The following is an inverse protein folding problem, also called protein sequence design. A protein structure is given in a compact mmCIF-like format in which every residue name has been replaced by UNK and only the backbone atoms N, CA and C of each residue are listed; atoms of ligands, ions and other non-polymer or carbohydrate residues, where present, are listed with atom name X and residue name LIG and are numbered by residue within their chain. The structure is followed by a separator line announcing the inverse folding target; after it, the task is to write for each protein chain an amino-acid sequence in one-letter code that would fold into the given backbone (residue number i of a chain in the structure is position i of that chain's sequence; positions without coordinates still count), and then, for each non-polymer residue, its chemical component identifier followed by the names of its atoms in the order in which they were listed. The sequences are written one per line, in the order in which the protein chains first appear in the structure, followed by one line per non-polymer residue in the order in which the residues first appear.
data_IF_240180623252
#
_entry.id   IF_240180623252
#
_cell.length_a   1.000
_cell.length_b   1.000
_cell.length_c   1.000
_cell.angle_alpha   90.00
_cell.angle_beta   90.00
_cell.angle_gamma   90.00
#
_symmetry.space_group_name_H-M   'P 1'
#
loop_
_entity.id
_entity.type
_entity.pdbx_description
1 polymer ?
#
# COMPACT_ATOMS: atom_id res chain seq x y z
N UNK A 1 -115.83 -29.10 -70.31
CA UNK A 1 -114.64 -28.91 -70.67
C UNK A 1 -114.42 -27.68 -71.07
N UNK A 2 -114.96 -26.57 -71.58
CA UNK A 2 -114.51 -25.05 -71.25
C UNK A 2 -114.28 -24.53 -70.26
N UNK A 3 -114.73 -24.77 -69.14
CA UNK A 3 -114.52 -24.26 -67.64
C UNK A 3 -113.22 -25.09 -67.01
N UNK A 4 -113.06 -26.22 -67.24
CA UNK A 4 -112.29 -26.75 -67.01
C UNK A 4 -110.50 -26.59 -67.35
N UNK A 5 -110.33 -26.28 -68.83
CA UNK A 5 -109.82 -26.17 -69.75
C UNK A 5 -109.35 -24.61 -69.39
N UNK A 6 -110.02 -23.80 -68.80
CA UNK A 6 -109.40 -22.16 -68.77
C UNK A 6 -109.01 -22.20 -66.74
N UNK A 7 -109.55 -23.15 -66.40
CA UNK A 7 -108.99 -23.33 -64.82
C UNK A 7 -107.37 -23.53 -65.28
N UNK A 8 -107.36 -25.08 -65.82
CA UNK A 8 -106.05 -25.40 -66.34
C UNK A 8 -104.95 -23.95 -66.80
N UNK A 9 -104.94 -23.33 -67.61
CA UNK A 9 -104.83 -22.28 -68.14
C UNK A 9 -104.41 -21.23 -67.22
N UNK A 10 -105.55 -21.14 -66.20
CA UNK A 10 -104.79 -19.97 -65.43
C UNK A 10 -103.75 -20.76 -64.72
N UNK A 11 -103.96 -22.04 -63.90
CA UNK A 11 -103.16 -22.16 -62.88
C UNK A 11 -102.08 -22.95 -63.72
N UNK A 12 -101.85 -23.00 -64.64
CA UNK A 12 -100.58 -22.81 -65.31
C UNK A 12 -99.99 -21.48 -65.64
N UNK A 13 -100.81 -20.64 -65.89
CA UNK A 13 -100.24 -18.94 -65.49
C UNK A 13 -99.91 -18.38 -64.78
N UNK A 14 -100.52 -18.67 -63.37
CA UNK A 14 -99.83 -18.74 -61.87
C UNK A 14 -98.67 -19.52 -61.49
N UNK A 15 -98.36 -20.62 -62.04
CA UNK A 15 -97.55 -22.01 -62.13
C UNK A 15 -95.98 -20.91 -62.70
N UNK A 16 -96.16 -20.07 -63.86
CA UNK A 16 -95.54 -19.77 -64.42
C UNK A 16 -94.74 -18.50 -64.06
N UNK A 17 -96.03 -17.95 -63.57
CA UNK A 17 -95.43 -16.54 -62.43
C UNK A 17 -94.61 -16.80 -61.53
N UNK A 18 -95.26 -17.77 -60.58
CA UNK A 18 -94.42 -17.88 -59.45
C UNK A 18 -92.98 -18.83 -59.90
N UNK A 19 -93.13 -19.51 -61.00
CA UNK A 19 -91.59 -20.18 -61.30
C UNK A 19 -90.60 -18.81 -61.47
N UNK A 20 -91.46 -18.15 -62.60
CA UNK A 20 -90.64 -16.85 -62.87
C UNK A 20 -89.75 -15.69 -61.71
N UNK A 21 -90.84 -15.68 -60.61
CA UNK A 21 -90.61 -14.70 -59.15
C UNK A 21 -89.78 -15.78 -58.66
N UNK A 22 -89.49 -17.20 -58.68
CA UNK A 22 -88.52 -17.94 -57.88
C UNK A 22 -86.91 -17.97 -58.27
N UNK A 23 -87.45 -18.20 -59.82
CA UNK A 23 -85.98 -17.51 -60.43
C UNK A 23 -84.93 -16.71 -60.40
N UNK A 24 -86.01 -15.26 -60.43
CA UNK A 24 -85.34 -13.91 -60.01
C UNK A 24 -84.95 -13.86 -58.08
N UNK A 25 -85.01 -14.46 -58.07
CA UNK A 25 -84.81 -14.88 -56.20
C UNK A 25 -83.32 -15.37 -55.78
N UNK A 26 -84.01 -16.78 -56.94
CA UNK A 26 -82.55 -17.58 -57.03
C UNK A 26 -81.58 -17.09 -57.63
N UNK A 27 -82.06 -16.50 -58.81
CA UNK A 27 -80.74 -15.28 -59.11
C UNK A 27 -80.11 -14.07 -58.19
N UNK A 28 -80.85 -13.78 -57.81
CA UNK A 28 -80.50 -12.73 -56.73
C UNK A 28 -79.21 -13.41 -55.87
N UNK A 29 -79.86 -14.40 -55.17
CA UNK A 29 -79.34 -15.30 -54.39
C UNK A 29 -78.04 -15.33 -54.78
N UNK A 30 -77.92 -16.73 -56.44
CA UNK A 30 -76.94 -16.38 -56.84
C UNK A 30 -75.59 -14.93 -56.65
N UNK A 31 -76.11 -14.03 -57.10
CA UNK A 31 -75.31 -12.65 -57.24
C UNK A 31 -74.49 -12.09 -55.84
N UNK A 32 -75.25 -12.61 -55.07
CA UNK A 32 -74.89 -12.52 -53.48
C UNK A 32 -73.80 -13.83 -53.21
N UNK A 33 -74.11 -14.79 -53.64
CA UNK A 33 -72.96 -15.73 -53.13
C UNK A 33 -71.92 -15.47 -54.29
N UNK A 34 -71.68 -14.81 -55.24
CA UNK A 34 -70.78 -14.41 -55.96
C UNK A 34 -69.98 -13.49 -55.48
N UNK A 35 -70.60 -12.48 -54.66
CA UNK A 35 -69.69 -11.28 -53.77
C UNK A 35 -68.99 -12.06 -52.55
N UNK A 36 -69.96 -12.56 -52.25
CA UNK A 36 -69.43 -13.19 -50.53
C UNK A 36 -68.28 -13.84 -51.46
N UNK A 37 -68.05 -15.11 -52.24
CA UNK A 37 -67.42 -15.55 -52.41
C UNK A 37 -65.57 -15.46 -52.75
N UNK A 38 -66.24 -13.92 -53.57
CA UNK A 38 -64.81 -13.04 -53.98
C UNK A 38 -64.30 -12.40 -52.57
N UNK A 39 -64.98 -11.62 -51.24
CA UNK A 39 -64.54 -11.61 -50.22
C UNK A 39 -63.96 -12.47 -49.66
N UNK A 40 -64.48 -13.80 -49.54
CA UNK A 40 -63.72 -14.99 -48.86
C UNK A 40 -62.50 -15.40 -49.76
N UNK A 41 -62.34 -15.74 -50.66
CA UNK A 41 -61.57 -15.45 -51.61
C UNK A 41 -60.00 -14.48 -51.38
N UNK A 42 -60.37 -13.80 -51.19
CA UNK A 42 -59.59 -12.13 -50.74
C UNK A 42 -59.41 -12.15 -49.56
N UNK A 43 -60.13 -12.52 -48.31
CA UNK A 43 -59.81 -13.17 -46.96
C UNK A 43 -58.70 -14.25 -46.74
N UNK A 44 -58.81 -15.43 -47.48
CA UNK A 44 -58.36 -16.73 -47.80
C UNK A 44 -56.84 -16.26 -47.94
N UNK A 45 -56.44 -14.99 -49.41
CA UNK A 45 -55.06 -14.52 -49.54
C UNK A 45 -54.67 -13.58 -47.88
N UNK A 46 -54.93 -13.24 -47.65
CA UNK A 46 -54.29 -12.03 -46.80
C UNK A 46 -54.07 -13.40 -45.58
N UNK A 47 -55.45 -13.73 -45.09
CA UNK A 47 -54.48 -15.54 -44.10
C UNK A 47 -53.05 -15.96 -44.66
N UNK A 48 -53.84 -16.22 -45.91
CA UNK A 48 -52.39 -17.50 -46.28
C UNK A 48 -51.01 -16.25 -46.31
N UNK A 49 -50.81 -14.90 -46.62
CA UNK A 49 -49.64 -14.34 -46.16
C UNK A 49 -49.33 -13.97 -45.23
N UNK A 50 -50.49 -13.36 -44.01
CA UNK A 50 -50.29 -12.98 -42.54
C UNK A 50 -49.80 -14.50 -42.08
N UNK A 51 -49.84 -16.17 -42.50
CA UNK A 51 -49.41 -17.44 -41.95
C UNK A 51 -47.77 -17.22 -42.46
N UNK A 52 -48.05 -16.59 -43.36
CA UNK A 52 -46.21 -16.41 -43.96
C UNK A 52 -45.57 -15.89 -43.14
N UNK A 53 -45.83 -15.16 -43.42
CA UNK A 53 -44.98 -13.43 -42.05
C UNK A 53 -44.87 -14.35 -40.77
N UNK A 54 -45.80 -14.59 -40.34
CA UNK A 54 -45.86 -16.08 -39.09
C UNK A 54 -44.52 -16.68 -39.10
N UNK A 55 -44.61 -17.56 -39.86
CA UNK A 55 -43.33 -18.53 -40.58
C UNK A 55 -42.24 -18.05 -40.38
N UNK A 56 -41.83 -16.60 -40.95
CA UNK A 56 -40.55 -16.26 -41.41
C UNK A 56 -40.57 -15.42 -39.86
N UNK A 57 -41.03 -15.01 -39.69
CA UNK A 57 -41.14 -14.20 -37.66
C UNK A 57 -40.44 -15.39 -36.63
N UNK A 58 -41.20 -16.70 -37.11
CA UNK A 58 -40.94 -17.77 -35.98
C UNK A 58 -39.47 -18.40 -36.62
N UNK A 59 -38.96 -18.44 -37.62
CA UNK A 59 -37.70 -18.78 -37.85
C UNK A 59 -36.88 -17.80 -37.75
N UNK A 60 -36.90 -16.58 -37.90
CA UNK A 60 -36.08 -15.40 -37.04
C UNK A 60 -35.50 -15.65 -36.22
N UNK A 61 -37.04 -15.77 -34.91
CA UNK A 61 -36.98 -16.04 -33.55
C UNK A 61 -36.20 -17.13 -33.09
N UNK A 62 -35.76 -18.21 -34.11
CA UNK A 62 -35.19 -19.78 -33.74
C UNK A 62 -34.07 -19.05 -33.71
N UNK A 63 -33.38 -18.43 -34.84
CA UNK A 63 -32.06 -17.95 -35.20
C UNK A 63 -31.90 -17.10 -33.90
N UNK A 64 -32.61 -15.88 -33.27
CA UNK A 64 -31.91 -15.15 -32.32
C UNK A 64 -31.98 -16.18 -30.74
N UNK A 65 -32.91 -17.00 -30.67
CA UNK A 65 -32.65 -18.32 -29.47
C UNK A 65 -31.12 -18.54 -29.63
N UNK A 66 -30.87 -19.14 -30.86
CA UNK A 66 -29.21 -19.62 -30.99
C UNK A 66 -28.30 -18.88 -30.76
N UNK A 67 -28.66 -17.45 -31.20
CA UNK A 67 -27.39 -16.05 -30.31
C UNK A 67 -27.17 -15.71 -29.21
N UNK A 68 -28.93 -16.35 -28.62
CA UNK A 68 -29.10 -15.51 -27.24
C UNK A 68 -27.91 -16.86 -26.63
N UNK A 69 -28.53 -17.90 -26.97
CA UNK A 69 -27.41 -19.40 -26.34
C UNK A 69 -26.38 -19.20 -26.28
N UNK A 70 -25.57 -19.02 -27.46
CA UNK A 70 -24.27 -18.78 -27.50
C UNK A 70 -23.65 -17.90 -26.34
N UNK A 71 -24.77 -16.38 -26.64
CA UNK A 71 -23.90 -15.52 -25.55
C UNK A 71 -23.91 -16.12 -23.74
N UNK A 72 -25.24 -17.09 -23.40
CA UNK A 72 -25.32 -17.18 -22.05
C UNK A 72 -23.97 -18.19 -22.10
N UNK A 73 -23.52 -19.20 -22.55
CA UNK A 73 -22.68 -20.12 -22.59
C UNK A 73 -21.22 -19.65 -22.32
N UNK A 74 -21.04 -18.19 -23.27
CA UNK A 74 -20.00 -17.13 -23.19
C UNK A 74 -19.87 -16.93 -21.78
N UNK A 75 -20.97 -15.94 -21.18
CA UNK A 75 -21.82 -16.08 -19.84
C UNK A 75 -21.25 -16.60 -18.97
N UNK A 76 -21.30 -17.99 -19.10
CA UNK A 76 -21.39 -18.94 -18.11
C UNK A 76 -19.58 -18.96 -18.15
N UNK A 77 -18.73 -19.38 -19.24
CA UNK A 77 -17.18 -19.31 -19.23
C UNK A 77 -16.68 -18.12 -18.32
N UNK A 78 -17.09 -16.75 -18.56
CA UNK A 78 -16.77 -15.49 -17.58
C UNK A 78 -16.99 -15.91 -15.94
N UNK A 79 -18.34 -16.67 -15.68
CA UNK A 79 -18.23 -16.84 -14.18
C UNK A 79 -17.36 -17.56 -14.00
N UNK A 80 -17.22 -18.27 -14.54
CA UNK A 80 -15.61 -19.47 -14.08
C UNK A 80 -14.46 -19.35 -14.03
N UNK A 81 -14.35 -18.08 -15.19
CA UNK A 81 -13.16 -17.13 -15.17
C UNK A 81 -13.46 -15.87 -13.86
N UNK A 82 -13.96 -15.72 -13.44
CA UNK A 82 -14.48 -15.13 -12.38
C UNK A 82 -14.30 -15.53 -10.94
N UNK A 83 -14.93 -16.89 -10.83
CA UNK A 83 -14.74 -17.88 -9.68
C UNK A 83 -13.12 -18.38 -9.39
N UNK A 84 -12.47 -18.32 -10.53
CA UNK A 84 -11.04 -19.09 -10.21
C UNK A 84 -9.93 -17.45 -9.75
N UNK A 85 -10.75 -16.49 -10.77
CA UNK A 85 -9.96 -15.25 -10.31
C UNK A 85 -9.77 -14.71 -8.40
N UNK A 86 -10.99 -15.07 -7.55
CA UNK A 86 -11.29 -15.00 -6.54
C UNK A 86 -10.85 -16.02 -5.68
N UNK A 87 -10.60 -16.66 -6.21
CA UNK A 87 -9.53 -17.57 -5.35
C UNK A 87 -7.94 -17.36 -5.36
N UNK A 88 -7.61 -17.58 -6.45
CA UNK A 88 -6.47 -16.72 -6.67
C UNK A 88 -6.24 -15.28 -5.84
N UNK A 89 -7.30 -14.28 -5.57
CA UNK A 89 -7.16 -13.58 -5.01
C UNK A 89 -7.06 -13.72 -3.24
N UNK A 90 -7.71 -14.49 -3.14
CA UNK A 90 -7.70 -15.28 -1.89
C UNK A 90 -6.43 -15.74 -1.36
N UNK A 91 -6.30 -16.63 -2.35
CA UNK A 91 -4.72 -17.16 -1.82
C UNK A 91 -3.50 -15.82 -1.91
N UNK A 92 -3.50 -14.80 -2.69
CA UNK A 92 -2.79 -13.49 -2.50
C UNK A 92 -2.82 -12.97 -1.27
N UNK A 93 -4.21 -13.38 -0.71
CA UNK A 93 -4.34 -12.10 0.41
C UNK A 93 -3.46 -12.82 2.09
N UNK A 94 -3.92 -14.48 1.78
CA UNK A 94 -3.23 -15.26 2.52
C UNK A 94 -1.77 -14.81 2.64
N UNK A 95 -1.00 -14.60 1.58
CA UNK A 95 0.59 -14.31 1.48
C UNK A 95 1.05 -12.83 2.18
N UNK A 96 -0.41 -12.17 2.06
CA UNK A 96 -0.07 -10.76 2.73
C UNK A 96 -0.29 -11.11 3.83
N UNK A 97 -0.66 -11.52 4.48
CA UNK A 97 -1.17 -12.04 6.38
C UNK A 97 0.30 -12.36 6.68
N UNK A 98 0.86 -13.32 5.95
CA UNK A 98 1.88 -14.48 6.57
C UNK A 98 3.28 -13.21 6.19
N UNK A 99 3.18 -12.39 5.06
CA UNK A 99 4.45 -11.20 4.80
C UNK A 99 4.16 -10.24 6.02
N UNK A 100 2.95 -10.14 6.36
CA UNK A 100 2.67 -8.67 7.00
C UNK A 100 3.37 -9.57 8.58
N UNK A 101 2.27 -10.46 8.94
CA UNK A 101 3.05 -11.27 10.28
C UNK A 101 4.69 -11.08 10.34
N UNK A 102 5.08 -11.38 9.31
CA UNK A 102 7.00 -11.56 9.60
C UNK A 102 7.65 -10.02 9.69
N UNK A 103 6.72 -9.38 8.69
CA UNK A 103 7.19 -8.02 8.82
C UNK A 103 7.09 -7.27 10.23
N UNK A 104 5.58 -7.53 10.95
CA UNK A 104 5.58 -7.58 12.51
C UNK A 104 6.74 -8.03 13.17
N UNK A 105 7.14 -9.30 12.96
CA UNK A 105 7.74 -9.39 14.73
C UNK A 105 9.66 -9.04 13.83
N UNK A 106 10.12 -9.08 12.40
CA UNK A 106 10.78 -8.16 12.18
C UNK A 106 11.31 -6.58 12.55
N UNK A 107 10.18 -6.02 12.52
CA UNK A 107 10.11 -4.69 13.29
C UNK A 107 10.28 -4.61 14.95
N UNK A 108 10.30 -5.41 15.19
CA UNK A 108 10.05 -6.31 16.43
C UNK A 108 11.41 -6.11 17.39
N UNK A 109 11.92 -6.93 16.09
CA UNK A 109 13.27 -7.20 16.88
C UNK A 109 14.29 -6.04 16.76
N UNK A 110 14.03 -4.98 15.14
CA UNK A 110 15.00 -4.27 15.22
C UNK A 110 14.21 -3.10 16.10
N UNK A 111 13.38 -3.10 16.35
CA UNK A 111 12.80 -2.16 17.78
C UNK A 111 13.49 -2.13 19.19
N UNK A 112 14.03 -3.83 19.27
CA UNK A 112 15.05 -4.54 20.67
C UNK A 112 16.14 -3.73 20.22
N UNK A 113 16.77 -3.77 19.13
CA UNK A 113 17.81 -3.35 18.80
C UNK A 113 18.50 -2.17 18.84
N UNK A 114 17.50 -1.40 18.36
CA UNK A 114 17.56 0.43 18.95
C UNK A 114 17.46 0.62 20.34
N UNK A 115 17.24 -0.10 21.06
CA UNK A 115 17.24 0.51 22.44
C UNK A 115 18.39 -0.03 23.28
N UNK A 116 18.81 -1.08 22.42
CA UNK A 116 20.62 -2.00 22.76
C UNK A 116 21.16 -1.30 22.53
N UNK A 117 21.57 -0.23 21.17
CA UNK A 117 22.00 1.10 21.02
C UNK A 117 22.31 1.83 21.63
N UNK A 118 21.03 2.72 21.65
CA UNK A 118 20.27 3.50 22.80
C UNK A 118 20.69 3.98 23.98
N UNK A 119 21.04 3.00 24.86
CA UNK A 119 21.74 2.40 25.96
C UNK A 119 23.30 2.31 25.88
N UNK A 120 23.75 1.57 24.54
CA UNK A 120 25.19 2.07 24.44
C UNK A 120 25.95 3.55 24.44
N UNK A 121 25.23 4.34 23.77
CA UNK A 121 24.90 5.70 23.46
C UNK A 121 24.99 6.10 24.60
N UNK A 122 24.35 5.57 25.97
CA UNK A 122 24.28 6.59 27.32
C UNK A 122 25.44 5.49 28.10
N UNK A 123 25.97 4.79 27.91
CA UNK A 123 27.32 4.30 28.41
C UNK A 123 28.49 5.00 27.51
N UNK A 124 28.40 5.20 26.31
CA UNK A 124 29.54 6.16 25.86
C UNK A 124 29.89 7.56 26.71
N UNK A 125 28.22 8.31 26.66
CA UNK A 125 28.31 9.31 27.22
C UNK A 125 28.53 9.25 29.01
N UNK A 126 28.52 8.27 29.59
CA UNK A 126 29.19 7.67 31.17
C UNK A 126 29.90 8.34 31.37
N UNK A 127 31.00 7.59 29.99
CA UNK A 127 32.19 6.98 29.92
C UNK A 127 33.31 8.44 29.18
N UNK A 128 32.66 9.15 28.71
CA UNK A 128 33.12 10.44 28.46
C UNK A 128 32.96 11.44 29.50
N UNK A 129 32.28 11.16 30.25
CA UNK A 129 32.16 12.34 31.33
C UNK A 129 33.17 11.86 32.54
N UNK A 130 33.41 10.63 32.42
CA UNK A 130 34.22 10.26 34.05
C UNK A 130 35.85 10.37 32.84
N UNK A 131 35.80 10.31 31.55
CA UNK A 131 37.12 10.96 31.14
C UNK A 131 37.69 12.85 30.98
N UNK A 132 36.42 13.41 30.78
CA UNK A 132 36.47 14.97 31.45
C UNK A 132 37.03 14.91 32.74
N UNK A 133 36.03 14.27 33.82
CA UNK A 133 37.14 14.38 35.29
C UNK A 133 38.78 13.97 35.22
N UNK A 134 38.93 13.04 34.69
CA UNK A 134 40.15 12.48 34.35
C UNK A 134 41.20 13.85 33.77
N UNK A 135 40.73 13.98 32.69
CA UNK A 135 41.39 15.14 31.91
C UNK A 135 41.56 16.28 32.76
N UNK A 136 40.42 16.46 33.70
CA UNK A 136 40.62 17.93 34.77
C UNK A 136 41.82 17.86 35.75
N UNK A 137 42.03 16.36 36.08
CA UNK A 137 42.89 15.92 37.51
C UNK A 137 44.16 16.33 36.61
N UNK A 138 44.60 15.66 35.41
CA UNK A 138 45.69 15.65 34.63
C UNK A 138 46.17 16.97 34.59
N UNK A 139 45.33 18.23 34.22
CA UNK A 139 45.62 19.28 34.30
C UNK A 139 45.69 20.07 35.07
N UNK A 140 45.24 19.75 36.19
CA UNK A 140 45.72 20.51 37.63
C UNK A 140 47.44 20.03 37.94
N UNK A 141 47.37 18.47 37.72
CA UNK A 141 48.72 17.96 37.93
C UNK A 141 50.03 18.78 37.12
N UNK A 142 49.88 19.01 36.21
CA UNK A 142 50.45 19.61 34.95
C UNK A 142 50.50 20.83 35.34
N UNK A 143 49.71 21.70 36.22
CA UNK A 143 49.45 23.00 36.64
C UNK A 143 50.80 23.16 37.61
N UNK A 144 50.40 22.13 38.62
CA UNK A 144 51.69 22.25 39.66
C UNK A 144 52.78 22.01 39.35
N UNK A 145 53.08 21.41 38.33
CA UNK A 145 54.80 21.19 37.60
C UNK A 145 54.96 22.30 36.85
N UNK A 146 53.98 23.32 36.32
CA UNK A 146 54.48 24.40 35.68
C UNK A 146 55.13 24.84 36.82
N UNK A 147 54.23 25.05 38.09
CA UNK A 147 54.80 26.13 38.88
C UNK A 147 56.11 25.88 39.65
N UNK A 148 56.41 24.61 40.18
CA UNK A 148 57.44 23.79 40.41
C UNK A 148 58.74 24.17 39.61
N UNK A 149 58.47 24.05 38.40
CA UNK A 149 59.73 24.19 37.13
C UNK A 149 59.79 25.46 36.82
N UNK A 150 59.05 26.77 37.20
CA UNK A 150 59.16 27.97 37.24
C UNK A 150 59.92 28.59 39.01
N UNK A 151 59.02 28.04 39.84
CA UNK A 151 60.07 28.18 41.50
C UNK A 151 61.35 27.50 41.33
N UNK A 152 62.03 26.52 40.60
CA UNK A 152 62.96 25.98 40.07
C UNK A 152 64.06 26.88 39.79
N UNK A 153 63.63 27.20 38.18
CA UNK A 153 64.08 28.29 37.16
C UNK A 153 64.29 29.43 38.07
N UNK A 154 63.86 30.10 39.08
CA UNK A 154 64.27 31.11 39.77
C UNK A 154 64.84 30.49 41.13
N UNK A 155 64.64 29.86 42.01
CA UNK A 155 65.80 29.06 42.38
C UNK A 155 67.19 28.51 41.58
N UNK A 156 67.30 28.23 40.64
CA UNK A 156 68.62 27.96 39.96
C UNK A 156 69.24 29.13 39.48
N UNK A 157 68.62 30.42 39.47
CA UNK A 157 69.21 31.53 38.81
C UNK A 157 69.52 31.93 40.08
N UNK A 158 69.03 32.08 40.97
CA UNK A 158 69.73 32.97 42.15
C UNK A 158 70.94 32.24 42.86
N UNK A 159 71.03 31.18 42.52
CA UNK A 159 72.24 29.85 42.87
C UNK A 159 73.11 30.71 42.10
N UNK A 160 72.78 31.02 40.35
CA UNK A 160 73.72 31.11 39.43
C UNK A 160 74.32 32.21 39.76
N UNK A 161 73.83 33.26 39.85
CA UNK A 161 74.00 34.83 40.88
C UNK A 161 74.99 34.37 41.97
N UNK A 162 74.03 33.94 43.02
CA UNK A 162 75.37 33.91 44.09
C UNK A 162 76.48 32.96 43.97
N UNK A 163 76.76 32.00 42.89
CA UNK A 163 77.85 31.68 43.07
C UNK A 163 78.54 32.25 41.75
N UNK A 164 78.06 33.17 40.87
CA UNK A 164 78.96 34.03 40.00
C UNK A 164 79.55 35.30 41.16
N UNK A 165 79.17 35.51 42.12
CA UNK A 165 79.54 36.53 43.39
C UNK A 165 80.69 35.93 44.30
N UNK A 166 80.68 34.56 44.42
CA UNK A 166 82.03 34.02 45.08
C UNK A 166 83.37 33.55 44.16
N UNK A 167 83.27 34.28 42.93
CA UNK A 167 84.32 33.86 41.79
C UNK A 167 85.11 32.85 41.96
N UNK A 168 86.08 32.75 42.64
CA UNK A 168 86.57 31.04 41.72
C UNK A 168 86.05 30.02 42.51
N UNK A 169 85.91 30.50 43.83
CA UNK A 169 85.09 29.32 44.80
C UNK A 169 83.63 28.58 44.55
N UNK A 170 82.64 29.97 43.36
CA UNK A 170 81.76 29.58 43.10
C UNK A 170 81.91 28.98 41.70
N UNK A 171 82.60 28.24 41.30
CA UNK A 171 82.98 28.03 39.63
C UNK A 171 82.11 26.67 39.63
N UNK A 172 82.19 25.79 40.41
CA UNK A 172 81.61 24.72 40.47
C UNK A 172 80.16 24.18 40.81
N UNK A 173 79.22 25.04 41.49
CA UNK A 173 78.32 25.48 41.94
C UNK A 173 77.74 26.19 40.53
N UNK A 174 77.85 27.12 40.21
CA UNK A 174 77.76 27.96 38.91
C UNK A 174 77.00 26.73 37.41
N UNK A 175 77.85 25.75 37.28
CA UNK A 175 77.86 24.74 36.12
C UNK A 175 76.77 23.99 37.05
N UNK A 176 76.32 23.72 38.42
CA UNK A 176 75.61 22.83 38.62
C UNK A 176 73.79 23.58 38.47
N UNK A 177 74.20 25.21 38.89
CA UNK A 177 72.66 25.95 38.61
C UNK A 177 72.42 26.25 37.46
N UNK A 178 73.15 25.83 36.29
CA UNK A 178 72.68 26.28 35.01
C UNK A 178 72.13 25.10 34.56
N UNK A 179 72.94 23.75 34.94
CA UNK A 179 72.42 22.36 34.66
C UNK A 179 70.95 22.38 35.33
N UNK A 180 70.51 22.61 36.44
CA UNK A 180 69.27 22.75 37.42
C UNK A 180 67.96 24.03 36.05
N UNK A 181 68.87 25.05 35.89
CA UNK A 181 67.86 25.95 34.73
C UNK A 181 67.38 25.20 33.94
N UNK A 182 68.67 24.40 33.31
CA UNK A 182 68.16 24.22 31.69
C UNK A 182 66.62 22.75 32.20
N UNK A 183 67.04 21.92 33.56
CA UNK A 183 66.09 21.02 33.78
C UNK A 183 64.92 21.72 33.68
N UNK A 184 64.71 22.70 34.77
CA UNK A 184 63.20 23.75 35.07
C UNK A 184 62.96 23.87 33.57
N UNK A 185 63.68 24.74 32.71
CA UNK A 185 63.07 25.29 31.61
C UNK A 185 62.66 24.13 30.56
N UNK A 186 63.48 22.99 30.72
CA UNK A 186 62.70 21.98 30.37
C UNK A 186 61.46 20.96 30.61
N UNK A 187 61.24 21.33 31.58
CA UNK A 187 60.19 21.04 32.40
C UNK A 187 58.76 21.77 32.63
N UNK A 188 58.81 22.62 32.60
CA UNK A 188 58.12 23.77 31.61
C UNK A 188 57.71 23.52 30.26
N UNK A 189 58.29 23.15 29.76
CA UNK A 189 58.48 23.13 27.93
C UNK A 189 57.01 21.55 27.99
N UNK A 190 57.85 20.43 28.50
CA UNK A 190 56.46 19.53 29.13
C UNK A 190 55.87 19.52 29.27
N UNK A 191 55.37 20.22 30.43
CA UNK A 191 54.23 20.42 31.14
C UNK A 191 53.39 21.17 30.27
N UNK A 192 53.78 22.31 29.36
CA UNK A 192 53.12 23.37 27.90
C UNK A 192 52.68 22.08 26.97
N UNK A 193 53.62 21.06 26.39
CA UNK A 193 53.31 20.18 25.78
C UNK A 193 52.33 19.01 26.10
N UNK A 194 52.32 18.66 27.69
CA UNK A 194 51.00 17.74 27.85
C UNK A 194 49.51 19.00 28.13
N UNK A 195 49.73 19.92 28.50
CA UNK A 195 48.59 20.80 28.07
C UNK A 195 47.89 21.13 26.97
N UNK A 196 48.82 21.10 26.12
CA UNK A 196 48.21 21.05 24.69
C UNK A 196 47.79 20.08 24.04
N UNK A 197 47.89 18.81 24.69
CA UNK A 197 47.74 17.37 24.50
C UNK A 197 45.81 17.16 25.11
N UNK A 198 46.34 17.49 26.21
CA UNK A 198 44.88 17.71 27.59
C UNK A 198 43.95 18.71 26.89
N UNK A 199 43.95 19.56 26.10
CA UNK A 199 43.44 20.82 25.15
C UNK A 199 42.84 20.05 24.42
N UNK A 200 43.61 19.44 23.43
CA UNK A 200 42.79 18.37 22.15
C UNK A 200 42.13 17.51 22.56
N UNK A 201 42.38 16.52 23.91
CA UNK A 201 41.74 15.62 24.16
C UNK A 201 40.05 16.58 24.93
N UNK A 202 40.39 16.81 25.36
CA UNK A 202 39.16 18.00 25.97
C UNK A 202 37.90 17.75 24.63
N UNK A 203 38.32 18.95 23.43
CA UNK A 203 37.66 18.96 22.83
C UNK A 203 37.54 17.34 21.77
N UNK A 204 37.71 16.97 21.67
CA UNK A 204 37.93 15.39 21.03
C UNK A 204 36.40 14.88 22.10
N UNK A 205 36.61 14.80 23.42
CA UNK A 205 35.52 14.17 24.07
C UNK A 205 34.41 14.95 24.17
N UNK A 206 34.34 16.69 23.94
CA UNK A 206 33.21 16.85 23.87
C UNK A 206 32.56 16.56 22.11
N UNK A 207 32.96 16.54 21.33
CA UNK A 207 32.92 15.99 19.70
C UNK A 207 32.15 14.83 19.47
N UNK A 208 32.81 13.53 20.76
CA UNK A 208 32.02 12.53 20.91
C UNK A 208 30.55 12.67 21.96
N UNK A 209 30.54 13.73 22.66
CA UNK A 209 29.34 13.40 23.33
C UNK A 209 28.07 14.45 22.09
N UNK A 210 28.76 15.53 21.15
CA UNK A 210 27.73 15.95 20.33
C UNK A 210 27.52 15.00 19.33
N UNK A 211 28.20 14.08 18.80
CA UNK A 211 27.84 13.41 18.13
C UNK A 211 27.16 11.83 18.03
N UNK A 212 27.23 11.54 19.96
CA UNK A 212 26.34 10.86 20.70
C UNK A 212 24.86 11.43 20.86
N UNK A 213 24.81 12.46 21.02
CA UNK A 213 23.86 13.18 21.57
C UNK A 213 22.97 13.06 20.35
N UNK A 214 23.39 13.53 19.11
CA UNK A 214 22.97 13.69 17.51
C UNK A 214 22.45 12.30 17.52
N UNK A 215 23.50 10.98 17.63
CA UNK A 215 22.95 9.67 17.10
C UNK A 215 21.50 9.06 17.95
N UNK A 216 21.87 9.39 18.96
CA UNK A 216 20.33 9.58 20.12
C UNK A 216 18.88 10.12 19.91
N UNK A 217 19.22 11.14 19.11
CA UNK A 217 18.01 11.90 18.58
C UNK A 217 18.05 11.32 17.13
N UNK A 218 18.79 10.57 16.49
CA UNK A 218 18.14 10.19 14.77
C UNK A 218 17.46 8.87 15.69
N UNK A 219 18.26 8.09 16.35
CA UNK A 219 17.95 6.88 17.02
C UNK A 219 16.11 6.80 17.45
N UNK A 220 15.75 7.90 18.31
CA UNK A 220 14.24 8.01 18.48
C UNK A 220 13.46 8.54 17.52
N UNK A 221 13.67 9.02 16.61
CA UNK A 221 13.06 9.52 15.68
C UNK A 221 12.69 7.84 14.67
N UNK A 222 14.21 6.90 14.56
CA UNK A 222 13.69 5.99 13.98
C UNK A 222 12.59 5.09 14.66
N UNK A 223 12.70 5.02 16.15
CA UNK A 223 11.44 4.12 16.84
C UNK A 223 10.02 4.74 16.34
N UNK A 224 9.77 5.94 16.30
CA UNK A 224 8.72 6.24 15.94
C UNK A 224 8.15 5.73 14.38
N UNK A 225 8.81 5.61 13.82
CA UNK A 225 8.38 5.16 12.24
C UNK A 225 8.68 3.76 12.35
N UNK A 226 9.40 2.96 13.18
CA UNK A 226 9.15 1.61 13.54
C UNK A 226 7.87 1.20 13.96
N UNK A 227 7.51 2.00 15.31
CA UNK A 227 5.81 2.09 15.55
C UNK A 227 4.57 2.22 14.74
N UNK A 228 4.79 3.21 13.83
CA UNK A 228 3.84 3.49 13.05
C UNK A 228 4.03 2.75 11.80
N UNK A 229 5.35 2.18 11.57
CA UNK A 229 5.26 0.68 10.74
C UNK A 229 4.65 -0.20 11.01
N UNK A 230 4.34 -1.01 12.47
CA UNK A 230 3.58 -1.85 13.34
C UNK A 230 2.15 -1.59 13.00
N UNK A 231 1.77 -0.45 13.19
CA UNK A 231 0.37 -0.12 12.95
C UNK A 231 -0.11 -0.20 11.87
N UNK A 232 0.72 -0.04 10.74
CA UNK A 232 0.52 -0.23 9.33
C UNK A 232 0.09 -2.01 9.14
N UNK A 233 1.50 -2.02 9.48
CA UNK A 233 0.80 -4.11 9.32
C UNK A 233 -0.05 -4.47 9.92
N UNK A 234 -0.59 -3.68 11.42
CA UNK A 234 -1.59 -4.81 12.28
C UNK A 234 -2.45 -4.62 11.51
N UNK A 235 -2.83 -3.30 11.13
CA UNK A 235 -4.08 -2.84 10.39
C UNK A 235 -4.75 -3.96 8.97
N UNK A 236 -3.67 -4.39 8.15
CA UNK A 236 -3.67 -4.98 7.01
C UNK A 236 -4.40 -6.16 8.31
N UNK A 237 -3.11 -6.77 9.32
CA UNK A 237 -4.04 -7.95 9.63
C UNK A 237 -5.56 -7.76 9.64
N UNK A 238 -5.46 -6.76 10.52
CA UNK A 238 -6.86 -6.61 10.69
C UNK A 238 -8.13 -6.54 9.64
N UNK A 239 -7.59 -5.92 8.87
CA UNK A 239 -8.82 -5.68 7.41
C UNK A 239 -8.66 -6.98 7.06
N UNK A 240 -7.99 -7.91 7.13
CA UNK A 240 -8.93 -9.49 6.59
C UNK A 240 -9.95 -10.47 7.80
N UNK A 241 -9.72 -10.10 8.58
CA UNK A 241 -10.76 -10.33 9.87
C UNK A 241 -12.12 -10.08 9.91
N UNK A 242 -12.19 -8.37 8.88
CA UNK A 242 -13.69 -7.86 8.88
C UNK A 242 -13.98 -8.37 7.38
N UNK A 243 -13.63 -9.18 6.70
CA UNK A 243 -13.74 -8.88 5.23
C UNK A 243 -13.92 -10.33 4.85
N UNK A 244 -14.38 -11.85 6.05
CA UNK A 244 -14.24 -12.73 5.48
C UNK A 244 -15.05 -13.05 5.20
N UNK A 245 -14.62 -13.67 4.18
CA UNK A 245 -16.15 -14.34 2.90
C UNK A 245 -16.60 -15.51 3.29
N UNK A 246 -16.26 -15.99 4.28
CA UNK A 246 -16.93 -17.48 5.44
C UNK A 246 -18.05 -16.63 6.05
N UNK A 247 -17.87 -15.51 6.46
CA UNK A 247 -19.47 -14.85 7.20
C UNK A 247 -20.19 -14.52 5.82
N UNK A 248 -19.83 -14.03 4.78
CA UNK A 248 -20.61 -13.44 3.60
C UNK A 248 -20.84 -14.53 3.06
N UNK A 249 -20.09 -15.51 2.45
CA UNK A 249 -21.01 -16.36 1.24
C UNK A 249 -20.47 -17.96 1.33
N UNK A 250 -19.86 -18.62 2.71
CA UNK A 250 -19.60 -19.65 3.18
C UNK A 250 -20.53 -21.03 3.31
N UNK A 251 -21.97 -20.27 3.44
CA UNK A 251 -22.92 -21.34 3.93
C UNK A 251 -23.45 -21.47 3.09
N UNK A 252 -23.61 -20.72 1.51
CA UNK A 252 -24.40 -21.23 0.15
C UNK A 252 -23.71 -21.84 -0.90
N UNK A 253 -22.41 -22.33 -0.59
CA UNK A 253 -21.66 -23.59 -1.80
C UNK A 253 -21.85 -24.86 -1.47
N UNK A 254 -22.84 -24.96 -0.47
CA UNK A 254 -23.02 -26.40 -0.10
C UNK A 254 -24.45 -27.38 -0.29
N UNK A 255 -24.91 -26.35 -0.90
CA UNK A 255 -26.14 -26.74 -1.38
C UNK A 255 -26.33 -26.97 -3.21
#
# INVERSE_FOLDING_TARGET
MKKSLNMTISNVATMLEAIKASTNVVNLQAQNLLGTSDEMSSCTQEISTAVQDVANSANSQSSDLINIKASLDNFADSLDKIALSVNDVNSNIRHIDAMSEDSNSKLKILFDSIKIVNDSFDTVRTKVIQLDRHVEQVNNITNIINSIAEQTDLLALNAAIESARAREVGRGFSVVAEEIRKLAEKSKSSARDINLLISDINRESQLVVKTTDSGKNSLNNQTVLIEDSIKSFTMILEMDALNTWDQIFGNKVKR
#
